data_IF_075288895852
#
_entry.id   IF_075288895852
#
_cell.length_a   1.000
_cell.length_b   1.000
_cell.length_c   1.000
_cell.angle_alpha   90.00
_cell.angle_beta   90.00
_cell.angle_gamma   90.00
#
_symmetry.space_group_name_H-M   'P 1'
#
loop_
_entity.id
_entity.type
_entity.pdbx_description
1 polymer ?
#
# COMPACT_ATOMS: atom_id res chain seq x y z
N UNK A 1 32.07 22.23 6.66
CA UNK A 1 30.73 22.65 6.30
C UNK A 1 29.89 21.88 6.82
N UNK A 2 29.20 22.18 8.01
CA UNK A 2 27.66 21.32 8.65
C UNK A 2 27.00 21.07 7.84
N UNK A 3 26.93 19.36 7.68
CA UNK A 3 25.35 19.25 6.92
C UNK A 3 24.16 19.88 6.87
N UNK A 4 24.08 20.66 5.80
CA UNK A 4 22.82 21.44 6.04
C UNK A 4 21.13 20.42 6.14
N UNK A 5 21.63 19.15 5.84
CA UNK A 5 20.40 18.30 5.60
C UNK A 5 20.05 17.29 6.61
N UNK A 6 18.88 18.08 7.51
CA UNK A 6 18.53 17.12 8.83
C UNK A 6 18.28 15.75 8.96
N UNK A 7 17.95 15.07 7.49
CA UNK A 7 17.19 13.65 7.48
C UNK A 7 18.03 12.97 6.81
N UNK A 8 17.76 11.61 7.04
CA UNK A 8 18.49 10.69 6.47
C UNK A 8 17.42 9.71 6.25
N UNK A 9 17.18 9.54 4.17
CA UNK A 9 16.10 8.87 4.08
C UNK A 9 16.87 7.30 3.87
N UNK A 10 15.90 6.18 4.31
CA UNK A 10 16.28 4.70 3.81
C UNK A 10 15.28 5.08 1.72
N UNK A 11 16.30 4.74 0.65
CA UNK A 11 15.51 4.68 -0.33
C UNK A 11 15.69 2.95 -1.13
N UNK A 12 16.62 2.24 -0.48
CA UNK A 12 17.02 1.05 -0.63
C UNK A 12 15.83 0.03 -1.41
N UNK A 13 14.52 0.15 -0.94
CA UNK A 13 13.20 -0.34 -1.56
C UNK A 13 13.09 -0.13 -2.31
N UNK A 14 13.18 1.38 -3.05
CA UNK A 14 12.97 1.89 -4.21
C UNK A 14 13.95 1.75 -5.23
N UNK A 15 15.14 1.26 -5.10
CA UNK A 15 16.44 1.12 -6.04
C UNK A 15 15.89 -0.61 -6.33
N UNK A 16 15.35 -1.23 -5.73
CA UNK A 16 15.69 -3.01 -5.63
C UNK A 16 13.97 -3.45 -6.40
N UNK A 17 12.98 -2.59 -6.31
CA UNK A 17 11.89 -1.98 -7.09
C UNK A 17 12.02 -1.89 -8.40
N UNK A 18 12.46 -0.80 -8.81
CA UNK A 18 13.06 -0.50 -9.83
C UNK A 18 13.97 -1.25 -10.82
N UNK A 19 14.77 -1.77 -10.02
CA UNK A 19 16.37 -2.78 -10.46
C UNK A 19 15.33 -3.49 -11.06
N UNK A 20 13.97 -4.47 -9.79
CA UNK A 20 13.35 -5.64 -10.78
C UNK A 20 12.30 -5.37 -11.67
N UNK A 21 12.03 -4.49 -11.78
CA UNK A 21 11.03 -3.69 -12.90
C UNK A 21 9.61 -4.09 -12.72
N UNK A 22 9.38 -4.47 -10.72
CA UNK A 22 8.37 -4.52 -10.80
C UNK A 22 7.51 -3.82 -10.72
N UNK A 23 5.82 -3.21 -11.02
CA UNK A 23 4.88 -2.13 -11.04
C UNK A 23 4.94 -1.77 -9.47
N UNK A 24 5.10 -0.56 -8.88
CA UNK A 24 4.91 -0.10 -7.58
C UNK A 24 3.91 -0.35 -7.10
N UNK A 25 3.85 -0.84 -5.44
CA UNK A 25 2.95 -1.23 -4.54
C UNK A 25 2.58 -0.23 -3.82
N UNK A 26 1.53 -0.80 -2.88
CA UNK A 26 1.23 0.72 -1.94
C UNK A 26 2.29 0.98 -1.04
N UNK A 27 3.34 0.30 -0.29
CA UNK A 27 4.66 0.99 0.23
C UNK A 27 5.22 1.06 -0.76
N UNK A 28 5.72 0.95 -2.72
CA UNK A 28 6.26 1.33 -2.95
C UNK A 28 6.15 3.22 -3.01
N UNK A 29 4.54 3.00 -3.09
CA UNK A 29 4.08 4.70 -3.49
C UNK A 29 4.26 5.43 -2.18
N UNK A 30 4.31 5.15 -0.71
CA UNK A 30 4.46 5.82 0.27
C UNK A 30 6.45 6.24 0.09
N UNK A 31 6.73 5.42 -0.02
CA UNK A 31 8.32 5.55 -0.12
C UNK A 31 8.35 7.17 -1.56
N UNK A 32 7.90 6.41 -2.53
CA UNK A 32 8.19 7.75 -3.28
C UNK A 32 7.54 9.31 -2.71
N UNK A 33 6.44 8.70 -2.30
CA UNK A 33 5.79 10.38 -1.47
C UNK A 33 6.97 10.95 -0.36
N UNK A 34 7.37 10.19 0.37
CA UNK A 34 8.80 10.45 1.20
C UNK A 34 9.51 10.85 0.19
N UNK A 35 10.05 10.07 -0.47
CA UNK A 35 11.47 11.06 -1.55
C UNK A 35 10.97 12.27 -2.15
N UNK A 36 9.63 12.18 -2.44
CA UNK A 36 9.71 13.51 -3.17
C UNK A 36 9.51 14.76 -2.13
N UNK A 37 8.87 14.36 -0.91
CA UNK A 37 8.76 15.18 0.29
C UNK A 37 10.27 16.07 0.76
N UNK A 38 11.21 14.92 0.52
CA UNK A 38 12.57 15.10 1.54
C UNK A 38 13.45 15.41 0.97
N UNK A 39 13.65 14.98 -0.90
CA UNK A 39 15.23 14.88 -1.69
C UNK A 39 15.62 16.47 -1.66
N UNK A 40 15.30 17.46 -1.00
CA UNK A 40 16.04 18.78 -0.56
C UNK A 40 16.55 18.91 0.90
N UNK A 41 15.97 18.38 1.47
CA UNK A 41 16.62 18.18 2.97
C UNK A 41 17.10 16.85 3.40
N UNK A 42 17.25 15.75 2.64
CA UNK A 42 17.86 14.54 2.91
C UNK A 42 18.76 14.10 2.41
N UNK A 43 19.54 13.15 3.08
CA UNK A 43 21.11 12.47 2.22
C UNK A 43 19.85 11.11 2.24
N UNK A 44 20.51 10.47 1.22
CA UNK A 44 19.71 8.58 1.08
C UNK A 44 20.92 7.88 2.01
N UNK A 45 20.26 6.89 2.60
CA UNK A 45 20.40 5.64 3.02
C UNK A 45 20.30 4.53 2.27
N UNK A 46 21.07 3.62 1.82
CA UNK A 46 21.40 2.54 1.21
C UNK A 46 21.82 1.21 1.76
N UNK A 47 21.03 0.17 1.40
CA UNK A 47 21.24 -1.31 2.46
C UNK A 47 21.56 -2.17 1.54
N UNK A 48 22.43 -3.05 1.45
CA UNK A 48 21.94 -4.83 0.97
C UNK A 48 22.93 -5.68 1.56
N UNK A 49 22.45 -6.42 1.84
CA UNK A 49 23.30 -7.75 2.59
C UNK A 49 23.99 -7.49 3.55
N UNK A 50 23.41 -6.42 4.68
CA UNK A 50 24.43 -6.01 6.16
C UNK A 50 25.73 -4.97 5.31
N UNK A 51 25.52 -4.62 4.06
CA UNK A 51 26.14 -3.59 3.85
C UNK A 51 25.21 -1.87 3.99
N UNK A 52 25.39 -1.32 4.41
CA UNK A 52 24.92 0.38 4.88
C UNK A 52 25.56 1.04 4.68
N UNK A 53 24.78 2.32 4.34
CA UNK A 53 25.65 3.70 3.99
C UNK A 53 24.97 4.79 3.84
N UNK A 54 25.09 5.54 4.56
CA UNK A 54 24.68 7.07 4.23
C UNK A 54 25.67 7.61 2.97
N UNK A 55 24.93 8.57 2.30
CA UNK A 55 25.26 8.71 0.95
C UNK A 55 25.78 10.31 1.05
N UNK A 56 26.60 10.95 0.49
CA UNK A 56 27.06 12.39 0.37
C UNK A 56 26.00 13.11 -0.41
N UNK A 57 25.78 14.44 -0.29
CA UNK A 57 25.09 15.40 -0.96
C UNK A 57 24.90 15.24 -1.98
N UNK A 58 25.87 15.23 -2.84
CA UNK A 58 25.93 15.12 -4.16
C UNK A 58 25.31 13.48 -4.74
N UNK A 59 25.55 12.91 -4.17
CA UNK A 59 25.10 11.13 -4.41
C UNK A 59 23.70 10.80 -4.50
N UNK A 60 23.51 11.65 -3.31
CA UNK A 60 21.75 11.26 -3.06
C UNK A 60 21.20 12.14 -3.75
N UNK A 61 21.67 13.47 -4.17
CA UNK A 61 20.81 14.11 -5.70
C UNK A 61 20.64 13.41 -6.78
N UNK A 62 21.91 12.91 -7.26
CA UNK A 62 21.99 11.74 -8.21
C UNK A 62 21.10 10.48 -7.85
N UNK A 63 21.04 10.21 -6.95
CA UNK A 63 20.28 8.92 -6.98
C UNK A 63 18.89 9.33 -6.63
N UNK A 64 18.42 10.58 -5.92
CA UNK A 64 17.37 10.45 -6.34
C UNK A 64 16.29 11.43 -7.40
N UNK A 65 17.39 11.72 -8.49
CA UNK A 65 16.84 12.16 -9.69
C UNK A 65 16.69 10.68 -10.70
N UNK A 66 17.75 9.85 -10.18
CA UNK A 66 17.85 8.45 -10.73
C UNK A 66 16.28 7.78 -10.56
N UNK A 67 15.84 7.58 -9.57
CA UNK A 67 14.87 7.19 -8.74
C UNK A 67 13.26 7.63 -9.27
N UNK A 68 13.74 8.89 -9.66
CA UNK A 68 12.23 9.73 -10.17
C UNK A 68 11.47 9.79 -11.46
N UNK A 69 13.44 8.94 -12.48
CA UNK A 69 13.22 9.29 -14.09
C UNK A 69 12.08 8.12 -14.64
N UNK A 70 11.70 8.14 -15.35
CA UNK A 70 10.86 6.96 -16.45
C UNK A 70 11.82 5.73 -16.71
N UNK A 71 11.01 4.54 -16.37
CA UNK A 71 11.74 3.63 -16.00
C UNK A 71 12.51 2.75 -17.44
N UNK A 72 12.47 3.58 -18.69
CA UNK A 72 13.71 3.13 -19.81
C UNK A 72 14.74 3.39 -19.59
N UNK A 73 15.68 4.47 -18.89
CA UNK A 73 16.77 4.56 -18.94
C UNK A 73 17.35 3.61 -17.39
N UNK A 74 16.77 3.48 -16.85
CA UNK A 74 16.63 3.28 -15.01
C UNK A 74 18.15 2.31 -14.52
N UNK A 75 17.95 0.81 -15.12
CA UNK A 75 18.71 -0.13 -14.81
C UNK A 75 20.09 0.53 -15.10
N UNK A 76 20.37 0.98 -16.58
CA UNK A 76 21.72 1.54 -16.63
C UNK A 76 22.55 2.53 -15.66
N UNK A 77 21.46 3.43 -15.71
CA UNK A 77 21.29 5.15 -14.34
C UNK A 77 22.16 4.36 -13.16
N UNK A 78 21.44 3.23 -12.67
CA UNK A 78 21.53 2.71 -11.50
C UNK A 78 22.96 1.92 -11.02
N UNK A 79 23.04 1.29 -12.32
CA UNK A 79 24.59 0.75 -12.46
C UNK A 79 25.23 1.18 -12.35
N UNK A 80 25.20 2.46 -13.35
CA UNK A 80 26.77 3.60 -12.98
C UNK A 80 26.64 3.76 -12.27
N UNK A 81 25.54 4.40 -11.45
CA UNK A 81 25.37 4.90 -9.91
C UNK A 81 26.48 4.13 -9.09
N UNK A 82 25.97 2.97 -8.93
CA UNK A 82 26.73 1.38 -8.08
C UNK A 82 27.89 1.48 -8.11
N UNK A 83 28.15 1.13 -9.62
CA UNK A 83 29.93 1.21 -10.27
C UNK A 83 30.79 2.73 -9.16
N UNK A 84 30.18 3.43 -9.79
CA UNK A 84 30.80 4.79 -9.05
C UNK A 84 31.06 5.16 -7.82
N UNK A 85 29.63 5.13 -6.95
CA UNK A 85 29.99 4.83 -5.49
C UNK A 85 30.45 3.83 -4.85
N UNK A 86 30.84 2.45 -5.62
CA UNK A 86 31.79 1.40 -5.07
C UNK A 86 33.18 1.86 -5.14
N UNK A 87 33.14 2.60 -6.36
CA UNK A 87 35.36 2.91 -6.74
C UNK A 87 35.26 3.89 -5.52
N UNK A 88 34.37 4.91 -5.26
CA UNK A 88 34.84 6.22 -4.34
C UNK A 88 34.29 5.34 -3.04
N UNK A 89 35.51 4.89 -2.36
CA UNK A 89 35.56 4.04 -0.92
C UNK A 89 36.25 5.40 0.03
N UNK A 90 35.26 6.18 0.26
CA UNK A 90 35.77 7.09 1.14
C UNK A 90 35.17 7.27 2.23
N UNK A 91 35.76 7.82 3.37
CA UNK A 91 35.41 7.40 4.77
C UNK A 91 33.61 7.25 5.16
N UNK A 92 33.35 6.20 6.14
CA UNK A 92 32.13 6.08 6.37
C UNK A 92 31.42 7.83 7.17
N UNK A 93 30.08 7.51 6.50
CA UNK A 93 29.56 9.17 7.12
C UNK A 93 28.82 8.71 8.06
N UNK A 94 28.24 9.45 9.37
CA UNK A 94 27.57 9.07 10.62
C UNK A 94 27.10 10.03 10.29
N UNK A 95 25.71 9.41 11.33
CA UNK A 95 24.40 10.30 11.49
C UNK A 95 24.66 11.35 11.96
N UNK A 96 25.00 11.23 12.79
CA UNK A 96 25.42 12.71 13.75
C UNK A 96 23.94 12.99 15.10
N UNK A 97 23.49 11.90 15.10
CA UNK A 97 22.23 12.34 15.99
C UNK A 97 20.64 12.85 15.19
N UNK A 98 21.23 12.70 13.71
CA UNK A 98 20.04 12.59 12.87
C UNK A 98 19.28 11.85 12.78
N UNK A 99 17.42 12.17 12.46
CA UNK A 99 16.70 11.68 12.50
C UNK A 99 16.94 10.14 11.15
N UNK A 100 16.67 9.26 11.10
CA UNK A 100 16.94 8.25 9.79
C UNK A 100 15.07 7.55 9.76
N UNK A 101 14.83 8.13 8.44
CA UNK A 101 13.33 7.83 8.16
C UNK A 101 13.54 6.27 7.30
N UNK A 102 13.23 5.17 7.82
CA UNK A 102 12.91 3.51 7.23
C UNK A 102 11.58 3.55 7.44
N UNK A 103 10.63 3.74 5.61
CA UNK A 103 9.19 3.80 5.44
C UNK A 103 9.13 2.66 4.81
N UNK A 104 9.68 1.67 4.44
CA UNK A 104 9.78 0.94 2.74
C UNK A 104 10.18 -0.22 4.19
N UNK A 105 10.39 -0.76 5.31
CA UNK A 105 10.80 -2.14 6.02
C UNK A 105 11.84 -2.59 5.21
N UNK A 106 12.77 -1.73 5.22
CA UNK A 106 14.47 -2.46 4.86
C UNK A 106 15.21 -2.65 5.50
N UNK A 107 15.57 -4.40 5.17
CA UNK A 107 16.27 -4.91 6.59
C UNK A 107 16.43 -4.83 7.94
N UNK A 108 14.87 -4.50 8.42
CA UNK A 108 14.76 -4.36 9.87
C UNK A 108 14.61 -5.76 10.27
N UNK A 109 14.77 -6.59 9.79
CA UNK A 109 15.10 -8.40 10.05
C UNK A 109 16.28 -8.91 10.41
N UNK A 110 17.56 -8.02 9.77
CA UNK A 110 18.44 -8.31 9.86
C UNK A 110 19.48 -8.09 11.45
N UNK A 111 20.31 -9.23 11.68
CA UNK A 111 20.47 -9.39 12.98
C UNK A 111 21.58 -7.66 13.47
N UNK A 112 22.48 -7.66 12.06
CA UNK A 112 23.09 -6.41 12.28
C UNK A 112 22.83 -4.98 12.19
N UNK A 113 21.49 -5.21 11.90
CA UNK A 113 20.62 -3.66 12.09
C UNK A 113 20.70 -2.45 13.25
N UNK A 114 20.48 -3.45 14.56
CA UNK A 114 20.66 -2.40 15.88
C UNK A 114 21.89 -1.69 16.02
N UNK A 115 22.72 -3.32 15.95
CA UNK A 115 24.37 -2.36 15.87
C UNK A 115 24.52 -1.72 15.25
N UNK A 116 24.36 -1.41 13.87
CA UNK A 116 24.20 -0.67 12.55
C UNK A 116 23.90 1.04 13.00
N UNK A 117 22.25 0.82 13.64
CA UNK A 117 21.70 1.87 14.12
C UNK A 117 22.52 2.91 15.09
N UNK A 118 23.30 2.12 16.22
CA UNK A 118 23.88 2.49 17.28
C UNK A 118 25.21 2.75 16.81
N UNK A 119 26.06 2.02 15.92
CA UNK A 119 27.71 2.48 15.33
C UNK A 119 27.40 4.15 14.51
N UNK A 120 26.42 4.31 13.39
CA UNK A 120 26.34 5.14 12.49
C UNK A 120 25.50 6.49 13.22
N UNK A 121 25.30 6.31 15.09
CA UNK A 121 25.13 7.21 15.49
C UNK A 121 23.68 8.26 14.87
N UNK A 122 22.60 6.90 14.34
CA UNK A 122 21.29 7.62 14.00
C UNK A 122 20.35 7.53 15.28
N UNK A 123 19.11 8.41 14.99
CA UNK A 123 17.94 8.14 15.46
C UNK A 123 16.73 7.88 14.80
N UNK A 124 16.44 6.18 14.70
CA UNK A 124 15.35 5.74 13.65
C UNK A 124 13.82 5.95 14.00
N UNK A 125 13.29 6.70 12.91
CA UNK A 125 11.92 6.84 13.01
C UNK A 125 11.30 5.96 11.88
N UNK A 126 10.68 5.12 11.94
CA UNK A 126 10.17 4.19 10.85
C UNK A 126 8.49 4.46 10.99
N UNK A 127 7.85 3.77 9.80
CA UNK A 127 6.85 3.67 9.39
C UNK A 127 6.39 2.28 9.35
N UNK A 128 5.20 1.65 10.25
CA UNK A 128 4.55 0.46 10.07
C UNK A 128 3.18 0.37 8.94
N UNK A 129 2.89 -0.30 8.20
CA UNK A 129 1.87 -0.89 7.19
C UNK A 129 0.93 -1.34 7.93
N UNK A 130 1.06 -2.33 8.61
CA UNK A 130 0.49 -3.61 8.63
C UNK A 130 1.53 -4.64 9.64
N UNK A 131 0.57 -5.31 10.50
CA UNK A 131 1.32 -6.47 10.99
C UNK A 131 0.25 -7.95 11.20
N UNK A 132 -0.14 -7.79 9.60
CA UNK A 132 -0.69 -9.23 9.09
C UNK A 132 -0.27 -10.27 9.20
N UNK A 133 1.35 -10.49 8.84
CA UNK A 133 2.24 -11.75 9.09
C UNK A 133 2.42 -12.32 10.34
N UNK A 134 1.52 -11.44 11.28
CA UNK A 134 2.09 -11.37 12.54
C UNK A 134 0.62 -12.02 13.31
N UNK A 135 -0.32 -11.24 12.92
CA UNK A 135 -1.75 -11.33 13.54
C UNK A 135 -2.39 -12.05 12.88
N UNK A 136 -2.38 -13.17 11.19
CA UNK A 136 -2.88 -13.61 9.98
C UNK A 136 -1.85 -14.73 9.05
N UNK A 137 -0.87 -14.87 9.76
CA UNK A 137 -0.19 -16.09 9.41
C UNK A 137 -0.28 -16.66 8.01
N UNK A 138 -1.51 -17.74 8.02
CA UNK A 138 -2.30 -18.16 7.41
C UNK A 138 -2.27 -17.27 5.86
N UNK A 139 -2.19 -16.29 5.62
CA UNK A 139 -2.34 -15.32 4.59
C UNK A 139 -1.27 -15.07 3.79
N UNK A 140 -0.05 -15.83 4.66
CA UNK A 140 1.65 -14.79 4.11
C UNK A 140 2.14 -16.01 3.52
N UNK A 141 3.34 -15.94 3.11
CA UNK A 141 4.32 -16.82 2.53
C UNK A 141 4.90 -17.52 3.78
N UNK A 142 5.50 -18.87 3.79
CA UNK A 142 6.14 -19.99 4.75
C UNK A 142 7.46 -19.01 5.39
N UNK A 143 7.46 -18.49 6.65
CA UNK A 143 8.46 -17.78 6.92
C UNK A 143 8.53 -16.16 6.81
N UNK A 144 7.30 -16.09 6.65
CA UNK A 144 7.31 -14.37 6.73
C UNK A 144 6.84 -13.96 7.89
N UNK A 145 6.16 -14.27 8.37
CA UNK A 145 5.67 -14.30 10.08
C UNK A 145 6.82 -13.63 10.95
N UNK A 146 7.69 -15.05 10.89
CA UNK A 146 8.88 -15.09 11.88
C UNK A 146 9.75 -13.88 11.03
N UNK A 147 9.91 -13.79 10.05
CA UNK A 147 10.53 -12.31 9.43
C UNK A 147 10.47 -11.25 9.88
N UNK A 148 8.81 -10.94 9.96
CA UNK A 148 8.06 -9.92 10.39
C UNK A 148 7.91 -9.58 11.59
N UNK A 149 8.05 -10.50 12.61
CA UNK A 149 8.25 -11.06 14.13
C UNK A 149 9.60 -10.44 14.92
N UNK A 150 10.44 -10.25 13.81
CA UNK A 150 12.01 -9.70 14.00
C UNK A 150 12.17 -8.40 14.10
N UNK A 151 11.08 -8.23 12.59
CA UNK A 151 11.74 -6.72 11.86
C UNK A 151 10.61 -5.67 12.82
N UNK A 152 9.59 -6.24 13.29
CA UNK A 152 8.77 -4.96 14.68
C UNK A 152 9.81 -5.38 15.69
N UNK A 153 10.09 -6.66 16.31
CA UNK A 153 11.17 -6.32 17.34
C UNK A 153 12.43 -5.43 17.15
N UNK A 154 13.06 -5.55 16.02
CA UNK A 154 13.91 -4.57 16.04
C UNK A 154 13.36 -2.86 16.12
N UNK A 155 11.95 -3.21 15.13
CA UNK A 155 11.63 -1.57 15.30
C UNK A 155 11.30 -1.16 16.60
N UNK A 156 10.87 -2.08 17.42
CA UNK A 156 10.48 -1.21 19.07
C UNK A 156 11.68 -1.02 19.57
N UNK A 157 13.10 -1.91 19.66
CA UNK A 157 14.28 -1.67 20.23
C UNK A 157 15.18 -0.68 19.90
N UNK A 158 15.17 0.19 18.51
CA UNK A 158 15.55 0.97 18.04
C UNK A 158 15.18 2.53 17.75
N UNK A 159 14.21 2.50 17.96
CA UNK A 159 12.74 3.51 17.51
C UNK A 159 13.32 4.45 18.29
N UNK A 160 13.27 5.86 17.77
CA UNK A 160 13.09 7.19 18.56
C UNK A 160 11.53 7.38 18.22
N UNK A 161 10.68 7.18 16.77
CA UNK A 161 9.31 7.42 16.93
C UNK A 161 8.84 6.09 15.98
N UNK A 162 7.35 5.86 15.55
CA UNK A 162 6.87 5.02 15.00
C UNK A 162 5.76 5.73 14.36
N UNK A 163 5.52 5.70 12.99
CA UNK A 163 4.36 6.33 12.01
C UNK A 163 3.59 5.13 11.61
N UNK A 164 2.40 5.38 12.18
CA UNK A 164 1.52 4.22 11.35
C UNK A 164 0.26 4.65 10.82
N UNK A 165 -0.09 4.21 9.52
CA UNK A 165 -0.79 4.32 8.65
C UNK A 165 -2.41 4.74 9.17
N UNK A 166 -2.40 4.01 10.28
CA UNK A 166 -4.36 3.87 10.54
C UNK A 166 -3.83 3.86 11.75
N UNK A 167 -5.04 4.07 13.09
CA UNK A 167 -4.75 3.93 14.38
C UNK A 167 -4.78 2.27 14.82
N UNK A 168 -5.63 1.54 13.67
CA UNK A 168 -5.94 -0.03 13.62
C UNK A 168 -4.28 -0.23 14.40
N UNK A 169 -3.82 -0.13 13.26
CA UNK A 169 -2.34 -0.34 12.61
C UNK A 169 -1.49 -0.23 14.07
N UNK A 170 -1.21 1.22 14.78
CA UNK A 170 -0.78 1.33 15.86
C UNK A 170 -1.55 0.49 17.22
N UNK A 171 -2.64 0.48 17.21
CA UNK A 171 -3.33 -0.48 18.56
C UNK A 171 -2.69 -1.96 18.12
N UNK A 172 -2.52 -2.41 17.14
CA UNK A 172 -2.43 -4.02 16.41
C UNK A 172 -0.27 -3.75 16.98
N UNK A 173 0.36 -2.66 16.71
CA UNK A 173 1.20 -2.97 17.00
C UNK A 173 1.98 -2.58 18.86
N UNK A 174 0.41 -1.57 19.70
CA UNK A 174 0.81 -1.79 21.26
C UNK A 174 0.55 -2.79 21.65
N UNK A 175 -0.42 -3.73 21.05
CA UNK A 175 -0.89 -4.86 21.34
C UNK A 175 0.32 -6.40 20.91
N UNK A 176 0.95 -6.02 20.26
CA UNK A 176 2.14 -7.08 19.98
C UNK A 176 3.32 -6.24 21.29
N UNK A 177 3.41 -5.18 21.31
CA UNK A 177 4.78 -4.58 21.73
C UNK A 177 4.36 -5.44 23.40
N UNK A 178 3.02 -5.15 23.88
CA UNK A 178 2.74 -5.67 25.57
C UNK A 178 3.01 -7.23 25.53
N UNK A 179 2.70 -8.00 24.23
CA UNK A 179 2.77 -9.06 24.23
C UNK A 179 4.43 -9.57 24.80
N UNK A 180 5.17 -8.84 23.68
CA UNK A 180 6.75 -8.94 24.09
C UNK A 180 7.14 -8.28 25.05
N UNK A 181 6.45 -7.81 25.89
CA UNK A 181 7.06 -7.14 27.11
C UNK A 181 8.11 -5.77 27.05
N UNK A 182 7.68 -5.17 25.65
CA UNK A 182 8.23 -4.31 24.95
C UNK A 182 7.55 -2.65 25.30
N UNK A 183 8.30 -2.00 25.79
CA UNK A 183 8.16 -0.46 25.71
C UNK A 183 7.55 0.10 24.13
N UNK A 184 7.15 0.91 24.01
CA UNK A 184 6.32 1.53 22.74
C UNK A 184 7.12 3.09 22.54
N UNK A 185 7.71 3.10 21.32
CA UNK A 185 8.42 4.43 21.49
C UNK A 185 6.90 5.46 21.18
N UNK A 186 7.35 6.87 21.17
CA UNK A 186 6.14 8.05 20.46
C UNK A 186 5.78 7.23 18.85
N UNK A 187 4.43 7.63 19.29
CA UNK A 187 3.49 6.97 17.68
C UNK A 187 2.63 8.24 17.08
N UNK A 188 2.65 8.31 16.13
CA UNK A 188 1.93 9.40 15.35
C UNK A 188 1.22 8.36 14.51
N UNK A 189 -0.09 8.71 14.12
CA UNK A 189 -1.13 7.97 13.29
C UNK A 189 -1.09 9.17 12.41
N UNK A 190 -0.66 9.01 11.62
CA UNK A 190 -0.94 9.76 9.62
C UNK A 190 -1.35 8.82 8.87
N UNK A 191 -2.43 9.02 8.50
CA UNK A 191 -3.14 8.45 6.96
C UNK A 191 -2.51 9.00 5.77
N UNK A 192 -2.06 7.48 4.70
CA UNK A 192 -2.04 8.33 3.81
C UNK A 192 -2.84 8.59 2.74
N UNK A 193 -2.21 9.90 1.94
CA UNK A 193 -2.54 10.79 0.78
C UNK A 193 -2.88 9.67 -0.25
N UNK A 194 -3.78 10.19 -1.10
CA UNK A 194 -4.11 10.19 -2.53
C UNK A 194 -3.03 10.63 -3.66
N UNK A 195 -2.50 10.22 -4.55
CA UNK A 195 -2.07 11.11 -5.77
C UNK A 195 -3.16 12.08 -6.08
N UNK A 196 -2.77 13.76 -6.91
CA UNK A 196 -3.22 14.12 -7.54
C UNK A 196 -3.45 13.41 -8.69
N UNK A 197 -4.65 13.23 -8.90
CA UNK A 197 -5.38 12.57 -10.02
C UNK A 197 -6.07 13.82 -10.96
N UNK A 198 -5.26 14.57 -11.62
CA UNK A 198 -5.64 15.25 -12.37
C UNK A 198 -5.92 15.46 -13.63
N UNK A 199 -5.95 14.12 -14.53
CA UNK A 199 -6.25 14.14 -15.35
C UNK A 199 -7.80 13.49 -15.99
N UNK A 200 -8.22 14.20 -16.42
CA UNK A 200 -10.26 13.53 -16.65
C UNK A 200 -9.63 12.28 -17.95
N UNK A 201 -9.73 11.27 -17.66
CA UNK A 201 -9.01 9.83 -18.69
C UNK A 201 -10.25 10.03 -19.84
N UNK A 202 -10.01 9.71 -20.63
CA UNK A 202 -11.10 9.32 -21.67
C UNK A 202 -12.34 8.40 -21.46
N UNK A 203 -13.25 8.95 -21.50
CA UNK A 203 -14.63 8.15 -21.28
C UNK A 203 -14.13 6.49 -21.27
N UNK A 204 -14.08 5.69 -20.54
CA UNK A 204 -14.07 4.01 -20.54
C UNK A 204 -15.26 4.05 -21.77
N UNK A 205 -15.61 2.69 -22.71
CA UNK A 205 -16.46 2.19 -23.49
C UNK A 205 -17.79 2.20 -22.65
N UNK A 206 -19.22 2.93 -22.71
CA UNK A 206 -20.36 2.05 -21.90
C UNK A 206 -20.26 0.86 -22.22
N UNK A 207 -20.15 0.17 -20.72
CA UNK A 207 -20.91 -1.50 -21.21
C UNK A 207 -22.34 -1.54 -20.96
N UNK A 208 -22.77 -2.92 -22.07
CA UNK A 208 -24.37 -2.70 -21.47
C UNK A 208 -24.57 -3.17 -20.43
N UNK A 209 -23.78 -3.68 -19.80
CA UNK A 209 -23.69 -4.28 -18.26
C UNK A 209 -23.22 -3.45 -17.00
N UNK A 210 -23.99 -3.71 -15.92
CA UNK A 210 -23.81 -2.94 -14.90
C UNK A 210 -22.13 -3.43 -14.24
N UNK A 211 -21.14 -2.96 -13.96
CA UNK A 211 -19.81 -2.89 -13.77
C UNK A 211 -19.00 -3.15 -11.73
N UNK A 212 -19.12 -4.17 -11.68
CA UNK A 212 -18.08 -4.10 -10.12
C UNK A 212 -16.73 -4.30 -10.69
N UNK A 213 -15.65 -4.01 -9.36
CA UNK A 213 -14.30 -3.56 -9.47
C UNK A 213 -14.23 -4.19 -8.36
N UNK A 214 -12.81 -5.37 -8.49
CA UNK A 214 -12.01 -5.37 -7.53
C UNK A 214 -10.64 -5.18 -7.62
N UNK A 215 -10.37 -4.24 -6.98
CA UNK A 215 -8.18 -3.44 -7.82
C UNK A 215 -7.40 -4.18 -6.46
N UNK A 216 -6.22 -4.79 -6.82
CA UNK A 216 -5.19 -5.13 -5.71
C UNK A 216 -4.69 -6.58 -6.33
N UNK A 217 -3.60 -6.85 -5.69
CA UNK A 217 -2.55 -8.45 -5.89
C UNK A 217 -3.69 -9.15 -6.08
N UNK A 218 -4.10 -10.22 -6.35
CA UNK A 218 -4.88 -11.65 -6.60
C UNK A 218 -4.30 -12.39 -5.14
N UNK A 219 -4.59 -11.93 -3.99
CA UNK A 219 -4.30 -12.94 -3.20
C UNK A 219 -5.14 -13.45 -1.89
N UNK A 220 -4.64 -14.69 -0.92
CA UNK A 220 -6.09 -15.35 0.06
C UNK A 220 -6.99 -14.18 0.49
N UNK A 221 -6.46 -13.11 1.09
CA UNK A 221 -6.91 -12.45 2.39
C UNK A 221 -7.45 -11.30 1.39
N UNK A 222 -7.37 -11.21 0.22
CA UNK A 222 -8.19 -9.81 -0.55
C UNK A 222 -9.90 -11.05 -1.29
N UNK A 223 -9.92 -12.23 -0.79
CA UNK A 223 -11.35 -12.94 -0.51
C UNK A 223 -11.78 -12.74 -2.20
N UNK A 224 -10.86 -12.92 -3.16
CA UNK A 224 -11.36 -13.25 -4.72
C UNK A 224 -12.15 -14.63 -4.65
N UNK A 225 -11.85 -15.68 -4.15
CA UNK A 225 -12.69 -16.96 -3.93
C UNK A 225 -14.21 -16.76 -3.55
N UNK A 226 -14.82 -15.83 -2.51
CA UNK A 226 -15.96 -15.64 -2.26
C UNK A 226 -16.80 -14.54 -3.35
N UNK A 227 -16.17 -14.11 -4.07
CA UNK A 227 -16.83 -13.34 -4.85
C UNK A 227 -17.48 -14.09 -6.20
N UNK A 228 -15.97 -14.97 -6.88
CA UNK A 228 -16.10 -15.65 -8.18
C UNK A 228 -16.89 -16.58 -8.12
N UNK A 229 -17.32 -17.33 -6.30
CA UNK A 229 -18.55 -18.15 -6.53
C UNK A 229 -20.11 -16.98 -6.20
N UNK A 230 -19.88 -16.12 -5.71
CA UNK A 230 -21.09 -15.12 -6.21
C UNK A 230 -21.35 -14.70 -7.54
N UNK A 231 -20.37 -14.58 -8.34
CA UNK A 231 -20.45 -14.73 -9.65
C UNK A 231 -21.04 -15.82 -10.49
N UNK A 232 -20.91 -16.70 -10.36
CA UNK A 232 -21.32 -17.81 -10.35
C UNK A 232 -22.71 -18.38 -10.40
N UNK A 233 -22.74 -17.89 -9.28
CA UNK A 233 -24.61 -17.97 -8.81
C UNK A 233 -25.44 -16.65 -9.50
N UNK A 234 -24.70 -15.82 -9.93
CA UNK A 234 -25.58 -14.85 -10.63
C UNK A 234 -25.80 -14.90 -12.33
N UNK A 235 -24.39 -15.46 -12.58
CA UNK A 235 -24.95 -16.14 -14.08
C UNK A 235 -25.74 -17.56 -14.07
N UNK A 236 -25.58 -17.98 -13.26
CA UNK A 236 -26.95 -19.26 -13.02
C UNK A 236 -28.17 -18.82 -13.21
N UNK A 237 -28.55 -17.50 -12.33
CA UNK A 237 -29.72 -16.90 -12.14
C UNK A 237 -30.30 -15.81 -13.12
N UNK A 238 -29.25 -15.12 -13.69
CA UNK A 238 -29.48 -14.11 -14.85
C UNK A 238 -28.53 -14.11 -15.85
N UNK A 239 -27.86 -15.61 -16.59
CA UNK A 239 -27.69 -15.93 -17.90
C UNK A 239 -26.17 -14.38 -18.35
N UNK A 240 -27.21 -13.60 -18.88
CA UNK A 240 -26.61 -12.59 -20.00
C UNK A 240 -26.28 -11.63 -19.17
N UNK A 241 -27.58 -11.40 -18.70
CA UNK A 241 -28.02 -10.12 -17.98
C UNK A 241 -27.24 -10.02 -16.36
N UNK A 242 -26.50 -10.74 -16.28
CA UNK A 242 -25.30 -10.84 -15.08
C UNK A 242 -24.48 -9.78 -15.03
N UNK A 243 -24.33 -8.83 -13.83
CA UNK A 243 -23.13 -7.98 -13.90
C UNK A 243 -21.72 -8.21 -14.50
N UNK A 244 -21.12 -7.72 -14.55
CA UNK A 244 -19.51 -7.98 -14.71
C UNK A 244 -19.21 -7.73 -13.23
N UNK A 245 -17.88 -8.22 -13.34
CA UNK A 245 -16.83 -8.31 -12.06
C UNK A 245 -15.28 -8.27 -13.05
N UNK A 246 -14.95 -7.25 -12.80
CA UNK A 246 -13.87 -6.24 -13.46
C UNK A 246 -12.43 -6.65 -12.44
N UNK A 247 -11.54 -7.66 -12.10
CA UNK A 247 -10.18 -7.78 -11.40
C UNK A 247 -9.27 -7.07 -12.12
N UNK A 248 -9.06 -6.18 -11.52
CA UNK A 248 -7.42 -5.23 -11.51
C UNK A 248 -6.48 -5.22 -10.86
N UNK A 249 -5.79 -6.46 -10.81
CA UNK A 249 -4.29 -6.68 -10.08
C UNK A 249 -3.54 -7.72 -11.14
N UNK A 250 -2.49 -8.07 -10.41
CA UNK A 250 -1.23 -8.93 -10.48
C UNK A 250 -1.83 -10.32 -9.66
N UNK A 251 -1.57 -11.34 -10.21
CA UNK A 251 -1.24 -12.58 -9.56
C UNK A 251 -0.14 -12.88 -8.56
N UNK A 252 -0.83 -12.88 -7.15
CA UNK A 252 -0.01 -13.07 -6.14
C UNK A 252 0.41 -14.44 -5.85
N UNK A 253 0.01 -15.14 -4.86
CA UNK A 253 0.57 -15.86 -4.13
C UNK A 253 -0.63 -17.16 -3.19
N UNK A 254 -0.03 -18.56 -2.94
CA UNK A 254 -1.94 -18.82 -2.79
C UNK A 254 -2.76 -18.62 -2.97
N UNK A 255 -3.21 -18.65 -4.13
CA UNK A 255 -4.76 -18.57 -4.78
C UNK A 255 -4.72 -19.55 -5.60
N UNK A 256 -4.53 -20.46 -6.09
CA UNK A 256 -4.16 -21.42 -7.14
C UNK A 256 -5.92 -21.63 -7.50
N UNK A 257 -7.17 -22.10 -6.24
CA UNK A 257 -8.60 -21.90 -6.51
C UNK A 257 -9.50 -20.66 -7.06
N UNK A 258 -8.15 -19.88 -7.00
CA UNK A 258 -8.67 -18.33 -7.79
C UNK A 258 -8.58 -18.60 -9.28
N UNK A 259 -7.36 -18.99 -9.46
CA UNK A 259 -6.76 -18.76 -10.83
C UNK A 259 -7.18 -19.98 -11.82
N UNK A 260 -7.52 -21.19 -10.69
CA UNK A 260 -8.00 -22.31 -11.41
C UNK A 260 -9.57 -21.72 -12.04
N UNK A 261 -10.23 -21.99 -11.15
CA UNK A 261 -11.75 -20.48 -11.57
C UNK A 261 -11.50 -19.41 -12.60
N UNK A 262 -10.75 -18.88 -12.40
CA UNK A 262 -10.75 -17.47 -13.60
C UNK A 262 -10.12 -18.07 -14.93
N UNK A 263 -9.28 -19.30 -15.02
CA UNK A 263 -8.45 -19.93 -16.27
C UNK A 263 -9.28 -20.70 -16.67
N UNK A 264 -10.18 -21.41 -16.38
CA UNK A 264 -10.66 -23.37 -16.53
C UNK A 264 -12.73 -22.93 -16.38
N UNK A 265 -13.48 -21.72 -15.81
CA UNK A 265 -14.47 -22.00 -15.69
C UNK A 265 -15.24 -21.47 -16.85
N UNK A 266 -16.18 -21.87 -17.61
CA UNK A 266 -16.54 -21.85 -18.80
C UNK A 266 -17.66 -20.56 -18.30
N UNK A 267 -18.39 -20.90 -17.35
CA UNK A 267 -19.30 -20.21 -16.69
C UNK A 267 -19.00 -18.42 -16.41
N UNK A 268 -18.08 -18.37 -15.76
CA UNK A 268 -17.27 -17.24 -15.29
C UNK A 268 -16.55 -16.52 -16.80
N UNK A 269 -16.66 -16.73 -17.74
CA UNK A 269 -15.55 -16.54 -18.73
C UNK A 269 -16.04 -15.12 -19.34
N UNK A 270 -17.47 -14.58 -19.72
CA UNK A 270 -18.41 -13.51 -19.91
C UNK A 270 -18.88 -12.31 -18.77
N UNK A 271 -18.51 -13.03 -17.68
CA UNK A 271 -19.01 -12.26 -16.67
C UNK A 271 -18.20 -11.81 -15.73
N UNK A 272 -16.67 -12.11 -15.98
CA UNK A 272 -15.37 -11.59 -14.87
C UNK A 272 -14.43 -11.99 -15.94
N UNK A 273 -14.03 -10.53 -15.72
CA UNK A 273 -12.59 -10.36 -16.76
C UNK A 273 -11.60 -9.83 -15.53
N UNK A 274 -10.17 -10.45 -16.18
CA UNK A 274 -8.84 -10.14 -15.03
C UNK A 274 -8.11 -8.99 -16.23
N UNK A 275 -7.80 -8.05 -15.87
CA UNK A 275 -6.54 -6.88 -16.38
C UNK A 275 -5.27 -6.78 -15.09
N UNK A 276 -4.32 -7.58 -15.76
CA UNK A 276 -2.82 -7.38 -15.06
C UNK A 276 -2.18 -6.13 -15.16
N UNK A 277 -2.32 -5.67 -16.40
CA UNK A 277 -1.60 -4.24 -16.66
C UNK A 277 -2.43 -3.50 -17.08
N UNK A 278 -2.87 -2.13 -16.16
CA UNK A 278 -3.58 -1.39 -16.23
C UNK A 278 -2.36 -0.04 -16.01
N UNK A 279 -2.67 1.20 -16.45
CA UNK A 279 -2.30 2.36 -15.67
C UNK A 279 -3.22 2.91 -15.12
N UNK A 280 -2.65 3.85 -14.01
CA UNK A 280 -3.58 4.35 -12.97
C UNK A 280 -4.37 5.19 -13.71
N UNK A 281 -4.60 5.85 -14.87
CA UNK A 281 -5.14 6.74 -15.62
C UNK A 281 -6.46 5.14 -16.15
N UNK A 282 -6.14 4.16 -16.67
CA UNK A 282 -7.03 3.58 -17.02
C UNK A 282 -7.68 2.70 -15.28
N UNK A 283 -7.31 2.85 -13.98
CA UNK A 283 -7.74 2.70 -12.77
C UNK A 283 -8.96 3.21 -12.85
N UNK A 284 -8.61 5.00 -12.56
CA UNK A 284 -9.42 5.90 -12.57
C UNK A 284 -11.03 5.56 -13.31
N UNK A 285 -10.42 5.24 -14.64
CA UNK A 285 -11.48 5.57 -15.35
C UNK A 285 -12.84 4.29 -15.53
N UNK A 286 -12.27 2.99 -15.07
CA UNK A 286 -12.70 1.99 -14.62
C UNK A 286 -13.40 2.59 -13.90
N UNK A 287 -12.40 3.05 -12.30
CA UNK A 287 -13.66 2.69 -11.04
C UNK A 287 -14.68 3.93 -11.61
N UNK A 288 -14.54 5.28 -12.35
CA UNK A 288 -15.81 6.38 -12.13
C UNK A 288 -16.78 5.71 -12.92
N UNK A 289 -16.45 4.35 -13.97
CA UNK A 289 -17.48 3.91 -14.43
C UNK A 289 -18.32 2.74 -14.25
N UNK A 290 -17.64 2.14 -12.82
CA UNK A 290 -18.45 1.14 -11.68
C UNK A 290 -19.54 1.78 -11.15
N UNK A 291 -20.16 0.42 -11.36
CA UNK A 291 -21.21 0.85 -9.84
C UNK A 291 -20.99 0.69 -8.62
N UNK A 292 -19.62 -0.10 -8.31
CA UNK A 292 -18.86 -0.34 -7.18
C UNK A 292 -17.27 -0.90 -7.15
N UNK A 293 -16.33 -0.40 -6.38
CA UNK A 293 -15.51 -1.25 -5.71
C UNK A 293 -16.13 -2.52 -4.92
N UNK A 294 -16.07 -3.34 -5.00
CA UNK A 294 -16.01 -4.69 -4.02
C UNK A 294 -14.27 -4.57 -3.02
N UNK A 295 -14.33 -4.79 -2.44
CA UNK A 295 -13.36 -4.59 -1.24
C UNK A 295 -13.62 -5.51 0.05
N UNK A 296 -13.65 -7.56 0.15
CA UNK A 296 -14.50 -8.43 0.32
C UNK A 296 -13.20 -8.49 1.30
N UNK A 297 -12.06 -7.91 1.39
CA UNK A 297 -10.68 -8.39 2.32
C UNK A 297 -11.17 -9.13 3.40
N UNK A 298 -10.33 -9.95 4.01
CA UNK A 298 -10.61 -10.40 5.20
C UNK A 298 -9.58 -9.78 6.37
N UNK A 299 -8.62 -9.28 6.06
CA UNK A 299 -7.63 -8.01 7.01
C UNK A 299 -7.34 -7.27 5.94
N UNK A 300 -7.09 -6.19 6.33
CA UNK A 300 -6.50 -4.88 5.73
C UNK A 300 -5.32 -4.17 6.75
N UNK A 301 -4.34 -3.66 6.29
CA UNK A 301 -3.27 -2.75 6.85
C UNK A 301 -3.69 -1.14 6.72
N UNK A 302 -4.31 -0.85 5.67
CA UNK A 302 -4.78 0.02 5.36
C UNK A 302 -6.03 0.42 4.36
N UNK A 303 -5.95 0.27 3.18
CA UNK A 303 -7.24 0.19 2.07
C UNK A 303 -6.91 1.43 0.89
N UNK A 304 -5.96 1.71 0.20
CA UNK A 304 -5.36 2.63 -0.73
C UNK A 304 -6.42 2.45 -1.65
N UNK A 305 -6.69 1.42 -2.12
CA UNK A 305 -8.34 1.35 -2.99
C UNK A 305 -8.88 1.97 -2.56
N UNK A 306 -9.76 1.40 -1.25
CA UNK A 306 -11.03 2.56 -1.21
C UNK A 306 -11.02 3.70 -0.81
N UNK A 307 -10.21 4.27 -0.58
CA UNK A 307 -9.63 6.06 -0.60
C UNK A 307 -10.13 6.64 -2.08
N UNK A 308 -8.65 5.75 -2.53
CA UNK A 308 -9.13 6.07 -3.71
C UNK A 308 -10.61 5.96 -5.00
N UNK A 309 -11.11 4.88 -4.67
CA UNK A 309 -12.51 4.81 -4.78
C UNK A 309 -13.37 5.64 -4.75
N UNK A 310 -13.52 6.18 -3.24
CA UNK A 310 -14.33 7.28 -2.54
C UNK A 310 -13.95 8.63 -3.05
N UNK A 311 -12.89 9.14 -3.32
CA UNK A 311 -11.82 10.47 -3.55
C UNK A 311 -12.65 10.45 -5.45
N UNK A 312 -12.70 9.20 -6.22
CA UNK A 312 -13.08 9.13 -7.49
C UNK A 312 -15.00 9.22 -7.89
N UNK A 313 -15.39 9.38 -6.44
CA UNK A 313 -16.67 9.17 -6.59
C UNK A 313 -17.60 8.53 -6.67
N UNK A 314 -16.64 6.82 -6.82
CA UNK A 314 -17.12 5.60 -6.81
C UNK A 314 -17.21 5.41 -5.56
N UNK A 315 -18.98 4.72 -5.74
CA UNK A 315 -19.21 3.66 -4.76
C UNK A 315 -18.52 2.51 -3.81
N UNK A 316 -18.33 2.08 -2.65
CA UNK A 316 -17.51 1.50 -2.39
C UNK A 316 -18.34 0.14 -1.22
N UNK A 317 -18.43 -1.15 -1.83
CA UNK A 317 -19.03 -1.92 -1.06
C UNK A 317 -17.31 -2.68 -0.41
N UNK A 318 -17.53 -2.85 0.90
CA UNK A 318 -16.33 -3.16 2.25
C UNK A 318 -16.80 -3.98 3.34
N UNK A 319 -15.48 -4.87 3.67
CA UNK A 319 -15.33 -5.62 4.57
C UNK A 319 -15.88 -4.91 5.96
N UNK A 320 -16.76 -5.51 6.85
CA UNK A 320 -16.39 -4.77 8.42
C UNK A 320 -15.40 -5.15 8.82
N UNK A 321 -14.52 -3.69 8.69
CA UNK A 321 -13.13 -3.76 9.66
C UNK A 321 -13.00 -2.05 10.30
N UNK A 322 -12.10 -2.31 11.29
CA UNK A 322 -11.96 -1.53 11.98
C UNK A 322 -11.18 -0.26 10.75
N UNK A 323 -10.10 -0.28 10.54
CA UNK A 323 -9.48 0.53 9.28
C UNK A 323 -10.28 0.75 8.60
N UNK A 324 -11.09 -0.10 7.79
CA UNK A 324 -12.09 0.84 6.79
C UNK A 324 -12.93 1.79 7.47
N UNK A 325 -13.61 1.30 8.46
CA UNK A 325 -14.47 2.86 9.35
C UNK A 325 -13.88 3.97 9.50
N UNK A 326 -12.06 3.81 9.92
CA UNK A 326 -11.19 5.32 10.11
C UNK A 326 -11.43 5.90 8.85
N UNK A 327 -10.85 4.70 7.59
CA UNK A 327 -10.44 5.58 6.78
C UNK A 327 -11.72 5.89 5.51
N UNK A 328 -12.97 5.09 5.67
CA UNK A 328 -14.01 5.37 4.72
C UNK A 328 -14.98 6.53 5.02
N UNK A 329 -14.68 6.99 6.42
CA UNK A 329 -15.53 8.33 7.34
C UNK A 329 -17.31 7.38 7.37
N UNK A 330 -17.57 6.13 7.30
CA UNK A 330 -18.98 5.83 7.36
C UNK A 330 -19.67 5.78 6.01
N UNK A 331 -19.01 6.23 5.03
CA UNK A 331 -19.52 6.42 3.36
C UNK A 331 -19.15 4.70 3.06
N UNK A 332 -19.13 3.94 3.16
CA UNK A 332 -18.99 2.77 2.15
C UNK A 332 -20.43 2.02 2.81
N UNK A 333 -20.95 0.90 2.17
CA UNK A 333 -21.57 -0.33 2.80
C UNK A 333 -20.73 -1.46 3.46
N UNK A 334 -20.67 -1.06 4.85
CA UNK A 334 -20.03 -2.44 5.50
C UNK A 334 -20.68 -3.57 5.68
N UNK A 335 -19.74 -4.49 5.57
CA UNK A 335 -20.64 -6.20 4.99
C UNK A 335 -19.29 -7.31 5.94
N UNK A 336 -19.95 -7.96 6.83
CA UNK A 336 -18.99 -9.27 7.35
C UNK A 336 -18.42 -9.43 6.15
N UNK A 337 -17.39 -9.96 5.87
CA UNK A 337 -16.04 -10.75 5.04
C UNK A 337 -16.86 -12.15 4.40
N UNK A 338 -17.55 -12.79 5.76
CA UNK A 338 -17.58 -14.23 5.85
C UNK A 338 -19.49 -14.34 4.97
N UNK A 339 -20.31 -13.19 5.15
CA UNK A 339 -21.14 -13.44 4.58
C UNK A 339 -21.51 -13.07 3.11
N UNK A 340 -21.79 -14.36 2.70
CA UNK A 340 -21.73 -14.80 1.30
C UNK A 340 -22.92 -13.94 0.78
N UNK A 341 -24.38 -14.45 1.24
CA UNK A 341 -25.92 -13.82 1.30
C UNK A 341 -25.60 -12.28 1.06
N UNK A 342 -25.27 -11.48 2.52
CA UNK A 342 -25.53 -10.72 2.07
C UNK A 342 -24.41 -9.72 1.02
N UNK A 343 -23.08 -10.20 1.01
CA UNK A 343 -22.47 -10.04 -0.22
C UNK A 343 -23.39 -9.79 -1.52
N UNK A 344 -23.76 -10.90 -1.76
CA UNK A 344 -24.71 -11.26 -3.29
C UNK A 344 -25.78 -10.71 -2.96
N UNK A 345 -26.52 -10.50 -1.96
CA UNK A 345 -27.62 -9.56 -1.63
C UNK A 345 -27.75 -7.96 -2.24
N UNK A 346 -26.59 -7.29 -1.47
CA UNK A 346 -25.98 -6.10 -1.87
C UNK A 346 -25.44 -5.75 -3.42
N UNK A 347 -24.70 -6.69 -3.74
CA UNK A 347 -24.77 -6.98 -5.55
C UNK A 347 -25.49 -6.73 -6.37
N UNK A 348 -26.41 -7.54 -6.04
CA UNK A 348 -28.06 -7.69 -6.95
C UNK A 348 -28.33 -6.28 -6.64
N UNK A 349 -29.00 -5.55 -5.39
CA UNK A 349 -29.37 -4.01 -5.26
C UNK A 349 -28.50 -3.26 -5.91
N UNK A 350 -27.18 -3.01 -5.77
CA UNK A 350 -26.24 -1.99 -6.65
C UNK A 350 -26.24 -1.94 -7.97
N UNK A 351 -26.53 -3.07 -8.39
CA UNK A 351 -26.83 -3.57 -9.79
C UNK A 351 -28.33 -2.94 -10.64
N UNK A 352 -29.06 -3.04 -10.06
CA UNK A 352 -30.50 -2.38 -10.52
C UNK A 352 -29.78 -0.49 -10.89
N UNK A 353 -30.57 -0.74 -11.88
CA UNK A 353 -30.39 0.75 -12.57
C UNK A 353 -30.96 1.86 -11.71
N UNK A 354 -32.05 1.54 -11.33
CA UNK A 354 -32.69 2.49 -9.88
C UNK A 354 -32.02 2.12 -8.43
N UNK A 355 -31.13 2.23 -8.61
CA UNK A 355 -30.97 1.41 -6.64
C UNK A 355 -31.16 2.15 -5.69
N UNK A 356 -31.78 2.47 -4.65
CA UNK A 356 -31.87 3.15 -4.04
C UNK A 356 -30.68 2.84 -2.88
N UNK A 357 -30.09 1.84 -2.50
CA UNK A 357 -29.08 1.83 -1.64
C UNK A 357 -27.99 2.53 -2.73
N UNK A 358 -27.34 1.86 -3.71
CA UNK A 358 -26.47 2.87 -4.24
C UNK A 358 -26.61 4.60 -4.11
N UNK A 359 -27.84 4.73 -4.89
CA UNK A 359 -27.73 6.11 -4.55
C UNK A 359 -28.05 6.65 -3.08
N UNK A 360 -28.29 6.35 -1.89
CA UNK A 360 -27.82 6.82 -0.64
C UNK A 360 -26.27 6.67 -0.40
N UNK A 361 -25.57 5.94 -0.63
CA UNK A 361 -24.35 5.94 -0.48
C UNK A 361 -23.16 7.10 -1.54
N UNK A 362 -24.61 7.31 -2.99
CA UNK A 362 -23.54 8.33 -3.77
C UNK A 362 -23.73 10.17 -2.97
N UNK A 363 -25.26 9.73 -2.22
CA UNK A 363 -25.13 11.06 -1.20
C UNK A 363 -24.06 11.01 0.06
N UNK A 364 -24.00 10.32 0.13
CA UNK A 364 -23.09 10.18 1.48
C UNK A 364 -21.70 11.03 0.58
N UNK A 365 -21.11 10.09 -0.32
CA UNK A 365 -19.98 10.76 -0.97
C UNK A 365 -19.70 12.04 -0.93
N UNK A 366 -20.64 12.85 -0.61
CA UNK A 366 -20.53 14.25 -1.36
C UNK A 366 -20.01 15.03 0.16
N UNK A 367 -19.92 14.19 1.11
CA UNK A 367 -19.38 14.38 2.43
C UNK A 367 -17.90 14.12 2.45
N UNK A 368 -17.42 12.92 2.02
CA UNK A 368 -16.21 12.25 2.09
C UNK A 368 -15.13 13.43 1.77
N UNK A 369 -13.60 13.36 2.54
CA UNK A 369 -12.97 13.96 2.33
C UNK A 369 -11.47 13.35 2.52
N UNK A 370 -10.95 12.71 1.19
CA UNK A 370 -10.13 12.30 0.85
C UNK A 370 -8.37 12.72 1.81
N UNK A 371 -7.86 11.55 2.71
CA UNK A 371 -6.95 12.13 3.34
C UNK A 371 -5.53 12.53 1.98
N UNK A 372 -4.82 13.68 2.23
CA UNK A 372 -4.24 14.44 1.71
C UNK A 372 -2.44 13.77 1.98
N UNK A 373 -1.50 13.78 0.92
CA UNK A 373 -0.06 13.98 1.26
C UNK A 373 0.69 15.20 1.99
N UNK A 374 -0.02 16.38 1.61
CA UNK A 374 -0.22 17.58 2.39
C UNK A 374 -0.30 16.90 3.55
N UNK A 375 -1.73 17.03 4.33
CA UNK A 375 -2.33 16.83 5.49
C UNK A 375 -1.05 15.87 6.28
N UNK A 376 -0.74 14.45 5.81
CA UNK A 376 0.34 13.66 6.40
C UNK A 376 1.47 14.65 6.49
N UNK A 377 2.05 14.82 5.37
CA UNK A 377 3.87 15.48 6.15
C UNK A 377 2.98 16.75 7.06
N UNK A 378 2.21 17.55 6.60
CA UNK A 378 2.28 18.24 7.95
C UNK A 378 2.33 18.15 9.24
N UNK A 379 1.65 16.94 9.75
CA UNK A 379 1.51 16.27 10.66
C UNK A 379 2.46 15.80 11.36
N UNK A 380 3.44 14.78 10.38
CA UNK A 380 4.37 14.03 10.18
C UNK A 380 5.72 15.15 10.36
N UNK A 381 5.52 16.30 10.11
CA UNK A 381 6.52 17.14 10.06
C UNK A 381 6.69 17.62 11.38
N UNK A 382 5.95 18.20 11.96
CA UNK A 382 5.04 18.79 13.24
C UNK A 382 5.46 18.20 14.20
N UNK A 383 5.56 16.80 13.91
CA UNK A 383 5.73 15.42 15.67
C UNK A 383 7.37 15.04 15.11
N UNK A 384 8.01 15.63 13.82
CA UNK A 384 9.55 15.14 13.78
C UNK A 384 10.45 15.99 14.31
N UNK A 385 9.87 17.33 14.56
CA UNK A 385 10.10 18.34 15.69
C UNK A 385 10.36 17.82 16.96
N UNK A 386 9.18 17.51 17.34
CA UNK A 386 9.17 17.33 19.03
C UNK A 386 10.12 16.11 19.20
N UNK A 387 11.01 15.32 18.31
CA UNK A 387 11.54 13.82 18.57
C UNK A 387 13.02 15.01 18.74
#
# INVERSE_FOLDING_TARGET
>A
MLNDRPILLDVTRLIWRRWVGRLPTGIDRVCLAYLDRYRGEAQAVIQYRGFRRILTDASSDRLFDILQKPRRSLRRDLGGFVAREWVRSGKRLLGRGRLYLNVGHTALQEQSYLEWTQAADVRPVYMIHDLIPITHPEFCRAGESERHVERVRNMLASAVGIIGNSRATLDSLASFAATEGAATPDMLVAPLGIGSRLDEPDSPPKLDRPIFIMLGTIEARKNHLLMLQIWARLVRAYGSDAPRLLIIGQRGWECEQVFDLLDRSEELRDAVLEISDCSDAEVDAHLRNARALLFPTLVEGYGLPLIEALALGTPVIASDLPVFHEIGQEIPDFIDPLDGPAWQAVIISYAQEESVARAAQVARLAHYRAPTWESHFTSVNAWLETL
#
